data_IF_956150342479
#
_entry.id   IF_956150342479
#
_cell.length_a   1.000
_cell.length_b   1.000
_cell.length_c   1.000
_cell.angle_alpha   90.00
_cell.angle_beta   90.00
_cell.angle_gamma   90.00
#
_symmetry.space_group_name_H-M   'P 1'
#
loop_
_entity.id
_entity.type
_entity.pdbx_description
1 polymer ?
#
# COMPACT_ATOMS: atom_id res chain seq x y z
N UNK A 1 20.54 -41.57 -18.98
CA UNK A 1 20.28 -41.43 -17.31
C UNK A 1 19.65 -40.00 -17.73
N UNK A 2 18.26 -39.74 -17.86
CA UNK A 2 17.15 -38.86 -18.05
C UNK A 2 17.63 -38.16 -16.34
N UNK A 3 17.90 -37.15 -16.37
CA UNK A 3 18.21 -35.86 -15.23
C UNK A 3 16.47 -35.51 -14.80
N UNK A 4 16.12 -36.28 -13.68
CA UNK A 4 14.70 -35.97 -13.23
C UNK A 4 15.10 -34.26 -12.46
N UNK A 5 13.93 -33.04 -12.82
CA UNK A 5 14.23 -32.04 -12.55
C UNK A 5 14.08 -31.56 -11.09
N UNK A 6 15.09 -31.63 -10.01
CA UNK A 6 14.57 -31.17 -9.18
C UNK A 6 13.84 -29.75 -8.96
N UNK A 7 12.71 -30.22 -7.71
CA UNK A 7 11.85 -29.10 -7.29
C UNK A 7 12.01 -27.46 -7.74
N UNK A 8 13.38 -27.21 -7.19
CA UNK A 8 14.40 -26.14 -8.10
C UNK A 8 14.11 -25.57 -9.27
N UNK A 9 14.36 -26.55 -10.26
CA UNK A 9 14.09 -25.73 -11.43
C UNK A 9 13.07 -25.13 -12.07
N UNK A 10 11.67 -25.56 -11.16
CA UNK A 10 10.35 -24.86 -11.72
C UNK A 10 10.48 -22.78 -11.89
N UNK A 11 9.67 -22.56 -13.48
CA UNK A 11 9.93 -21.04 -13.96
C UNK A 11 8.86 -20.69 -12.43
N UNK A 12 9.78 -19.38 -12.01
CA UNK A 12 9.16 -18.53 -11.04
C UNK A 12 7.39 -17.44 -11.33
N UNK A 13 6.78 -17.56 -10.95
CA UNK A 13 5.50 -16.60 -11.30
C UNK A 13 5.75 -15.13 -11.05
N UNK A 14 6.76 -14.94 -9.72
CA UNK A 14 7.06 -14.22 -9.58
C UNK A 14 7.77 -13.53 -10.63
N UNK A 15 7.37 -11.84 -10.86
CA UNK A 15 8.01 -11.00 -11.66
C UNK A 15 8.61 -9.82 -11.36
N UNK A 16 8.71 -8.86 -12.21
CA UNK A 16 8.94 -7.05 -12.15
C UNK A 16 8.38 -6.80 -13.51
N UNK A 17 7.39 -5.20 -12.59
CA UNK A 17 7.29 -5.25 -14.42
C UNK A 17 7.83 -3.52 -14.28
N UNK A 18 8.71 -3.53 -15.41
CA UNK A 18 8.54 -1.67 -15.76
C UNK A 18 7.49 -1.09 -15.99
N UNK A 19 7.40 0.11 -15.22
CA UNK A 19 6.13 0.15 -15.66
C UNK A 19 5.71 2.23 -15.38
N UNK A 20 4.91 2.43 -15.73
CA UNK A 20 4.48 3.88 -15.62
C UNK A 20 3.21 4.24 -15.27
N UNK A 21 2.87 5.14 -14.01
CA UNK A 21 2.18 6.16 -13.66
C UNK A 21 1.79 7.05 -14.36
N UNK A 22 0.81 7.19 -14.31
CA UNK A 22 0.13 8.32 -15.13
C UNK A 22 -1.15 9.17 -14.27
N UNK A 23 -1.01 10.06 -13.66
CA UNK A 23 -2.23 10.94 -12.95
C UNK A 23 -2.35 11.90 -13.78
N UNK A 24 -3.99 12.43 -14.10
CA UNK A 24 -4.48 13.47 -14.74
C UNK A 24 -5.72 13.90 -14.29
N UNK A 25 -5.41 14.76 -13.35
CA UNK A 25 -6.25 15.44 -12.51
C UNK A 25 -7.56 16.59 -13.31
N UNK A 26 -9.28 15.95 -13.05
CA UNK A 26 -9.94 16.99 -14.23
C UNK A 26 -10.43 18.01 -13.46
N UNK A 27 -10.67 18.26 -12.26
CA UNK A 27 -11.09 19.01 -11.55
C UNK A 27 -10.39 19.35 -10.00
N UNK A 28 -10.60 20.49 -9.32
CA UNK A 28 -10.92 21.75 -9.64
C UNK A 28 -10.41 22.73 -10.87
N UNK A 29 -9.37 21.97 -11.11
CA UNK A 29 -8.34 22.68 -12.04
C UNK A 29 -7.49 21.58 -12.92
N UNK A 30 -6.97 21.59 -14.14
CA UNK A 30 -6.61 20.17 -14.92
C UNK A 30 -4.96 20.34 -14.46
N UNK A 31 -4.17 19.46 -14.61
CA UNK A 31 -3.12 18.76 -13.74
C UNK A 31 -3.03 17.60 -14.53
N UNK A 32 -1.73 17.18 -15.23
CA UNK A 32 -1.21 16.31 -15.67
C UNK A 32 0.70 15.91 -15.05
N UNK A 33 0.31 14.66 -15.35
CA UNK A 33 1.92 14.22 -14.82
C UNK A 33 2.21 12.90 -15.13
N UNK A 34 3.03 12.27 -16.02
CA UNK A 34 3.23 10.92 -15.62
C UNK A 34 4.97 10.76 -15.31
N UNK A 35 5.58 8.82 -15.03
CA UNK A 35 6.51 9.02 -14.14
C UNK A 35 6.51 7.39 -14.35
N UNK A 36 7.95 7.32 -14.91
CA UNK A 36 8.61 5.19 -14.54
C UNK A 36 8.78 5.38 -13.55
N UNK A 37 8.39 3.82 -13.08
CA UNK A 37 8.83 2.71 -12.00
C UNK A 37 8.81 1.70 -12.27
N UNK A 38 9.59 1.05 -11.67
CA UNK A 38 9.23 -0.62 -11.35
C UNK A 38 8.90 -0.85 -10.36
N UNK A 39 8.22 -2.58 -10.09
CA UNK A 39 7.35 -2.77 -9.41
C UNK A 39 7.82 -4.42 -9.21
N UNK A 40 7.54 -5.05 -8.08
CA UNK A 40 7.49 -6.20 -8.03
C UNK A 40 6.39 -7.19 -7.95
N UNK A 41 5.89 -8.07 -8.66
CA UNK A 41 4.87 -8.79 -8.57
C UNK A 41 4.97 -10.19 -8.08
N UNK A 42 4.69 -10.46 -6.57
CA UNK A 42 5.40 -11.45 -5.77
C UNK A 42 4.42 -12.81 -5.59
N UNK A 43 4.26 -13.95 -5.98
CA UNK A 43 3.64 -14.80 -5.64
C UNK A 43 4.61 -14.99 -4.11
N UNK A 44 3.35 -14.96 -3.57
CA UNK A 44 3.44 -14.82 -1.89
C UNK A 44 4.07 -16.41 -1.42
N UNK A 45 3.70 -17.36 -2.22
CA UNK A 45 4.16 -19.00 -1.68
C UNK A 45 5.41 -19.21 -2.13
N UNK A 46 6.11 -18.22 -3.00
CA UNK A 46 7.71 -18.01 -3.70
C UNK A 46 8.59 -17.31 -2.79
N UNK A 47 8.19 -16.59 -1.92
CA UNK A 47 9.34 -15.68 -0.84
C UNK A 47 10.45 -15.78 -0.55
N UNK A 48 9.93 -17.40 0.14
CA UNK A 48 11.09 -17.61 0.44
C UNK A 48 12.12 -18.51 -0.41
N UNK A 49 11.88 -18.95 -1.57
CA UNK A 49 12.27 -19.18 -3.06
C UNK A 49 13.46 -18.05 -3.73
N UNK A 50 12.73 -17.01 -3.64
CA UNK A 50 13.19 -16.02 -3.96
C UNK A 50 14.54 -15.50 -2.99
N UNK A 51 13.68 -15.44 -1.93
CA UNK A 51 15.00 -14.96 -1.01
C UNK A 51 16.40 -15.95 -1.06
N UNK A 52 16.11 -17.54 -1.15
CA UNK A 52 16.99 -17.99 -0.76
C UNK A 52 17.78 -18.03 -2.21
N UNK A 53 17.05 -17.66 -4.08
CA UNK A 53 17.75 -17.81 -5.29
C UNK A 53 18.28 -16.75 -5.69
N UNK A 54 18.01 -15.52 -5.21
CA UNK A 54 18.62 -14.13 -5.66
C UNK A 54 19.41 -13.73 -4.63
N UNK A 55 20.64 -12.99 -4.92
CA UNK A 55 21.48 -12.62 -4.18
C UNK A 55 20.99 -10.86 -3.81
N UNK A 56 20.44 -10.28 -4.82
CA UNK A 56 19.44 -8.81 -4.36
C UNK A 56 18.36 -8.78 -4.28
N UNK A 57 18.03 -9.91 -3.93
CA UNK A 57 16.38 -10.12 -3.09
C UNK A 57 16.64 -10.25 -1.86
N UNK A 58 15.93 -10.07 -1.11
CA UNK A 58 15.98 -10.90 0.61
C UNK A 58 14.36 -10.55 1.34
N UNK A 59 14.09 -11.48 1.88
CA UNK A 59 12.37 -11.46 2.36
C UNK A 59 13.13 -11.16 4.07
N UNK A 60 12.25 -10.19 4.71
CA UNK A 60 12.17 -9.88 6.56
C UNK A 60 14.11 -9.59 6.54
N UNK A 61 14.85 -9.61 5.83
CA UNK A 61 15.90 -8.84 5.78
C UNK A 61 16.36 -7.55 5.17
N UNK A 62 17.67 -7.14 5.53
CA UNK A 62 18.32 -6.50 4.50
C UNK A 62 18.81 -6.90 3.42
N UNK A 63 18.66 -6.29 2.04
CA UNK A 63 18.93 -6.54 1.05
C UNK A 63 19.16 -5.74 -0.02
N UNK A 64 19.16 -5.31 -1.10
CA UNK A 64 19.18 -4.40 -2.04
C UNK A 64 17.22 -3.73 -2.14
N UNK A 65 17.05 -4.74 -2.50
CA UNK A 65 15.30 -5.06 -2.66
C UNK A 65 14.91 -6.21 -1.60
N UNK A 66 14.29 -5.17 -1.06
CA UNK A 66 13.52 -6.01 0.30
C UNK A 66 12.38 -5.84 0.35
N UNK A 67 11.86 -7.08 1.12
CA UNK A 67 9.91 -7.52 0.65
C UNK A 67 10.23 -7.52 2.55
N UNK A 68 9.05 -7.12 3.14
CA UNK A 68 8.86 -6.79 4.61
C UNK A 68 7.39 -7.33 4.68
N UNK A 69 7.09 -8.15 5.81
CA UNK A 69 5.57 -9.07 5.58
C UNK A 69 5.13 -7.67 6.85
N UNK A 70 5.90 -7.27 7.88
CA UNK A 70 5.56 -6.07 8.53
C UNK A 70 5.15 -4.58 7.77
N UNK A 71 5.76 -4.43 6.32
CA UNK A 71 5.16 -2.99 5.44
C UNK A 71 3.82 -2.96 5.07
N UNK A 72 3.24 -4.68 5.18
CA UNK A 72 1.46 -4.68 4.72
C UNK A 72 0.63 -4.70 5.47
N UNK A 73 -0.36 -5.32 5.46
CA UNK A 73 -1.60 -5.92 5.83
C UNK A 73 -1.64 -6.11 7.57
N UNK A 74 -2.61 -5.41 8.72
CA UNK A 74 -2.52 -5.65 9.99
C UNK A 74 -2.38 -6.96 10.23
N UNK A 75 -0.77 -7.26 10.99
CA UNK A 75 -0.96 -8.67 11.43
C UNK A 75 -2.00 -8.86 12.48
N UNK A 76 -2.82 -10.32 12.73
CA UNK A 76 -3.91 -10.60 13.27
C UNK A 76 -3.29 -10.34 15.37
N UNK A 77 -2.24 -10.74 15.12
CA UNK A 77 -1.51 -11.01 16.29
C UNK A 77 -0.74 -9.60 17.04
N UNK A 78 -0.95 -8.57 16.14
CA UNK A 78 -0.52 -7.17 16.84
C UNK A 78 -1.99 -6.30 17.50
N UNK A 79 -3.53 -7.21 16.92
CA UNK A 79 -4.67 -6.62 17.61
C UNK A 79 -5.18 -7.74 19.01
N UNK A 80 -4.60 -8.66 19.31
CA UNK A 80 -4.93 -8.93 20.40
C UNK A 80 -4.10 -8.97 21.23
N UNK A 81 -4.41 -9.43 22.99
CA UNK A 81 -3.95 -9.46 23.58
C UNK A 81 -2.32 -10.70 23.56
N UNK A 82 -1.29 -10.02 23.95
CA UNK A 82 -0.39 -10.56 23.70
C UNK A 82 0.01 -12.14 24.70
N UNK A 83 -0.48 -13.34 24.11
CA UNK A 83 -0.03 -15.00 24.32
C UNK A 83 1.20 -15.01 24.22
N UNK A 84 2.11 -15.80 25.08
CA UNK A 84 3.23 -16.43 25.14
C UNK A 84 3.42 -17.19 23.60
N UNK A 85 2.61 -17.80 23.42
CA UNK A 85 2.57 -18.72 22.81
C UNK A 85 2.70 -18.40 20.99
N UNK A 86 2.02 -16.74 20.99
CA UNK A 86 2.08 -15.95 19.71
C UNK A 86 3.55 -15.65 19.04
N UNK A 87 4.20 -14.94 20.49
CA UNK A 87 5.79 -15.03 20.49
C UNK A 87 6.42 -15.32 19.61
N UNK A 88 6.87 -16.18 18.97
CA UNK A 88 7.37 -16.83 18.11
C UNK A 88 7.02 -17.17 16.67
N UNK A 89 5.77 -16.61 16.02
CA UNK A 89 5.30 -16.69 15.11
C UNK A 89 6.02 -15.47 14.39
N UNK A 90 6.25 -15.45 12.95
CA UNK A 90 7.01 -15.02 12.25
C UNK A 90 6.21 -14.04 11.30
N UNK A 91 6.06 -12.71 11.61
CA UNK A 91 4.74 -12.03 10.51
C UNK A 91 4.48 -12.94 9.01
N UNK A 92 3.42 -13.32 9.05
CA UNK A 92 3.61 -13.55 7.33
C UNK A 92 1.94 -12.79 6.68
N UNK A 93 2.13 -12.50 5.35
CA UNK A 93 1.77 -11.73 4.92
C UNK A 93 0.44 -12.35 4.28
N UNK A 94 0.61 -13.66 3.89
CA UNK A 94 -0.75 -14.37 3.03
C UNK A 94 -1.91 -14.98 4.50
N UNK A 95 -1.16 -14.91 5.16
CA UNK A 95 -2.18 -14.99 6.99
C UNK A 95 -3.04 -13.80 7.38
N UNK A 96 -2.22 -12.69 7.10
CA UNK A 96 -2.82 -11.50 7.48
C UNK A 96 -3.81 -11.40 6.72
N UNK A 97 -3.59 -11.26 5.43
CA UNK A 97 -4.50 -11.41 4.05
C UNK A 97 -6.02 -11.91 4.16
N UNK A 98 -5.70 -13.50 4.85
CA UNK A 98 -6.78 -14.60 5.15
C UNK A 98 -7.23 -14.29 5.90
N UNK A 99 -7.10 -13.69 7.17
CA UNK A 99 -7.55 -13.22 7.86
C UNK A 99 -8.37 -11.91 7.64
N UNK A 100 -7.96 -10.93 6.93
CA UNK A 100 -8.42 -9.87 6.63
C UNK A 100 -9.89 -9.93 5.64
N UNK A 101 -9.26 -11.45 4.75
CA UNK A 101 -11.05 -11.66 4.03
C UNK A 101 -11.58 -12.10 4.56
N UNK A 102 -11.63 -12.68 5.50
CA UNK A 102 -12.86 -13.51 6.54
C UNK A 102 -13.30 -12.69 7.08
N UNK A 103 -12.70 -11.59 7.63
CA UNK A 103 -13.96 -10.19 8.09
C UNK A 103 -14.60 -9.92 6.61
N UNK A 104 -13.88 -9.99 5.65
CA UNK A 104 -15.36 -9.27 4.72
C UNK A 104 -16.24 -10.60 3.99
N UNK A 105 -16.18 -11.68 4.54
CA UNK A 105 -16.82 -12.57 3.90
C UNK A 105 -16.56 -13.54 2.78
N UNK A 106 -15.20 -13.29 2.43
CA UNK A 106 -14.05 -14.13 1.27
C UNK A 106 -13.23 -14.63 2.12
N UNK A 107 -13.56 -16.11 1.91
CA UNK A 107 -12.65 -17.59 2.38
C UNK A 107 -11.46 -17.64 1.11
N UNK A 108 -10.14 -17.42 1.95
CA UNK A 108 -9.09 -17.53 1.03
C UNK A 108 -8.30 -18.62 1.50
N UNK A 109 -8.27 -19.82 0.90
CA UNK A 109 -7.74 -21.11 1.22
C UNK A 109 -6.20 -20.89 1.22
N UNK A 110 -5.73 -21.89 1.79
CA UNK A 110 -4.11 -21.97 2.02
C UNK A 110 -3.66 -22.55 0.91
N UNK A 111 -3.81 -23.05 -0.02
CA UNK A 111 -3.31 -23.78 -1.25
C UNK A 111 -3.95 -22.65 -2.59
N UNK A 112 -4.57 -21.49 -2.22
CA UNK A 112 -5.22 -20.56 -2.96
C UNK A 112 -4.16 -19.73 -3.33
N UNK A 113 -3.62 -19.08 -4.39
CA UNK A 113 -2.94 -18.20 -4.76
C UNK A 113 -2.68 -16.76 -4.75
N UNK A 114 -1.46 -16.16 -4.05
CA UNK A 114 -1.82 -14.99 -3.95
C UNK A 114 -0.96 -14.36 -5.18
N UNK A 115 -0.52 -13.21 -5.85
CA UNK A 115 -0.11 -12.31 -6.36
C UNK A 115 -0.24 -10.87 -6.10
N UNK A 116 0.71 -10.53 -5.18
CA UNK A 116 1.28 -9.25 -4.89
C UNK A 116 1.76 -8.52 -5.59
N UNK A 117 0.84 -7.24 -6.45
CA UNK A 117 1.66 -6.02 -6.58
C UNK A 117 2.20 -4.95 -5.83
N UNK A 118 3.41 -4.42 -6.13
CA UNK A 118 3.75 -3.83 -4.49
C UNK A 118 5.16 -2.77 -5.72
N UNK A 119 5.50 -1.89 -4.32
CA UNK A 119 6.62 -1.13 -4.80
C UNK A 119 7.83 -1.78 -3.26
N UNK A 120 8.72 -2.50 -3.82
CA UNK A 120 9.24 -3.03 -2.63
C UNK A 120 10.43 -1.91 -1.55
N UNK A 121 10.81 -2.62 -0.80
CA UNK A 121 12.10 -1.40 0.33
C UNK A 121 13.29 -1.30 -0.98
N UNK A 122 13.85 -0.60 -1.41
CA UNK A 122 15.20 -0.42 -1.92
C UNK A 122 16.56 0.13 -0.99
N UNK A 123 17.37 -0.36 -0.83
CA UNK A 123 18.54 -0.14 0.12
C UNK A 123 17.32 -0.17 1.77
N UNK A 124 16.82 -0.54 1.82
CA UNK A 124 16.20 -0.32 3.06
C UNK A 124 15.20 0.82 3.63
N UNK A 125 14.74 1.18 2.41
CA UNK A 125 13.86 3.03 2.20
C UNK A 125 12.76 2.42 1.80
N UNK A 126 11.79 2.68 2.00
CA UNK A 126 9.91 2.10 1.61
C UNK A 126 9.29 3.23 1.73
N UNK A 127 8.54 3.67 0.10
CA UNK A 127 7.46 4.51 0.10
C UNK A 127 6.34 3.79 -0.77
N UNK A 128 5.46 2.66 -0.21
CA UNK A 128 4.45 2.14 -1.14
C UNK A 128 3.42 3.03 -1.02
N UNK A 129 2.67 3.70 -2.33
CA UNK A 129 1.37 4.48 -2.25
C UNK A 129 0.27 3.43 -2.09
N UNK A 130 0.53 2.35 -3.12
CA UNK A 130 -0.46 1.39 -2.90
C UNK A 130 0.15 0.15 -3.75
N UNK A 131 -0.82 -1.33 -2.79
CA UNK A 131 -0.26 -2.35 -3.34
C UNK A 131 -1.74 -3.35 -4.03
N UNK A 132 -1.40 -4.51 -4.77
CA UNK A 132 -2.55 -4.83 -4.92
C UNK A 132 -2.08 -6.21 -5.00
N UNK A 133 -3.19 -6.78 -4.20
CA UNK A 133 -3.19 -8.39 -4.32
C UNK A 133 -4.13 -8.92 -4.73
N UNK A 134 -3.87 -10.15 -5.92
CA UNK A 134 -5.00 -10.63 -7.02
C UNK A 134 -4.66 -12.13 -6.30
N UNK A 135 -6.16 -12.88 -5.86
CA UNK A 135 -6.56 -13.82 -4.87
C UNK A 135 -7.00 -15.05 -6.04
N UNK A 136 -6.23 -15.91 -6.65
CA UNK A 136 -7.04 -16.89 -7.17
C UNK A 136 -6.91 -18.53 -6.42
N UNK A 137 -7.81 -19.04 -6.73
CA UNK A 137 -8.38 -20.06 -6.47
C UNK A 137 -7.16 -21.14 -6.54
N UNK A 138 -7.13 -22.14 -6.43
CA UNK A 138 -6.82 -23.70 -6.58
C UNK A 138 -6.81 -24.22 -7.90
N UNK A 139 -7.66 -23.63 -8.29
CA UNK A 139 -8.62 -23.88 -9.37
C UNK A 139 -8.47 -23.31 -10.73
N UNK A 140 -7.45 -22.43 -10.43
CA UNK A 140 -7.09 -21.13 -11.39
C UNK A 140 -8.18 -20.57 -11.75
N UNK A 141 -9.47 -20.47 -11.02
CA UNK A 141 -10.59 -19.65 -11.06
C UNK A 141 -9.75 -17.91 -9.98
N UNK A 142 -10.29 -16.64 -10.66
CA UNK A 142 -10.04 -15.96 -10.32
C UNK A 142 -11.33 -15.66 -8.53
N UNK A 143 -10.40 -14.96 -7.49
CA UNK A 143 -11.27 -15.02 -6.41
C UNK A 143 -11.92 -13.54 -6.23
N UNK A 144 -10.83 -12.79 -5.92
CA UNK A 144 -10.80 -11.42 -5.47
C UNK A 144 -9.46 -10.67 -5.79
N UNK A 145 -10.10 -8.92 -5.65
CA UNK A 145 -8.42 -8.49 -5.59
C UNK A 145 -8.58 -7.74 -4.18
N UNK A 146 -7.71 -7.20 -3.47
CA UNK A 146 -7.25 -6.11 -3.14
C UNK A 146 -6.25 -5.10 -3.19
N UNK A 147 -7.00 -3.78 -3.12
CA UNK A 147 -6.23 -2.74 -3.04
C UNK A 147 -5.80 -2.12 -1.70
N UNK A 148 -4.30 -2.10 -1.17
CA UNK A 148 -4.04 -1.55 -0.04
C UNK A 148 -3.56 -0.34 -0.40
N UNK A 149 -4.36 0.62 -0.23
CA UNK A 149 -3.77 2.10 -0.15
C UNK A 149 -2.73 2.74 0.91
N UNK A 150 -1.85 3.27 0.70
CA UNK A 150 -0.69 4.30 1.48
C UNK A 150 -1.26 5.69 1.56
N UNK A 151 -0.93 6.67 2.24
CA UNK A 151 -0.72 8.03 2.32
C UNK A 151 0.81 8.36 3.04
N UNK A 152 1.23 9.67 3.10
CA UNK A 152 2.16 10.28 3.29
C UNK A 152 2.77 10.32 5.08
N UNK A 153 1.57 9.56 5.83
CA UNK A 153 1.38 9.79 7.13
C UNK A 153 1.63 7.91 7.79
N UNK A 154 2.11 6.80 6.86
CA UNK A 154 2.40 5.64 6.86
C UNK A 154 1.24 4.98 7.55
N UNK A 155 -0.17 5.58 6.87
CA UNK A 155 -1.27 5.25 7.34
C UNK A 155 -1.40 4.10 6.19
N UNK A 156 -2.32 2.61 5.95
CA UNK A 156 -2.76 2.14 5.03
C UNK A 156 -4.17 1.59 5.68
N UNK A 157 -4.82 1.64 4.44
CA UNK A 157 -6.19 1.08 4.18
C UNK A 157 -6.65 -0.07 3.19
N UNK A 158 -7.05 -1.05 3.68
CA UNK A 158 -7.11 -2.06 2.34
C UNK A 158 -8.67 -2.10 1.44
N UNK A 159 -8.83 -2.24 0.48
CA UNK A 159 -10.06 -2.48 0.06
C UNK A 159 -10.41 -3.67 -1.05
N UNK A 160 -11.19 -4.18 -0.60
CA UNK A 160 -11.82 -5.61 -1.55
C UNK A 160 -12.64 -5.09 -2.51
N UNK A 161 -11.72 -6.12 -3.88
CA UNK A 161 -12.62 -5.67 -4.72
C UNK A 161 -12.71 -6.91 -6.09
N UNK A 162 -14.40 -7.12 -5.79
CA UNK A 162 -14.44 -7.84 -6.33
C UNK A 162 -14.62 -8.44 -7.87
N UNK A 163 -14.55 -9.87 -8.50
CA UNK A 163 -14.59 -10.34 -9.19
C UNK A 163 -15.48 -9.53 -10.30
N UNK A 164 -15.49 -8.93 -11.36
CA UNK A 164 -16.17 -8.09 -12.48
C UNK A 164 -17.42 -9.27 -13.56
N UNK A 165 -18.55 -9.27 -13.10
CA UNK A 165 -18.82 -10.33 -14.24
C UNK A 165 -19.00 -9.93 -15.81
N UNK A 166 -18.25 -9.06 -15.95
CA UNK A 166 -17.90 -8.58 -17.43
C UNK A 166 -17.33 -9.98 -18.34
N UNK A 167 -17.33 -9.77 -19.49
CA UNK A 167 -16.71 -10.94 -19.88
C UNK A 167 -15.11 -10.59 -20.18
N UNK A 168 -14.86 -11.44 -20.04
CA UNK A 168 -13.32 -11.66 -20.05
C UNK A 168 -12.15 -11.01 -21.54
N UNK A 169 -11.85 -9.84 -20.77
CA UNK A 169 -10.75 -9.49 -21.43
C UNK A 169 -9.73 -10.00 -22.57
N UNK A 170 -8.84 -9.14 -23.62
CA UNK A 170 -7.58 -10.51 -23.74
C UNK A 170 -6.64 -10.34 -22.60
N UNK A 171 -6.77 -9.74 -21.99
CA UNK A 171 -6.13 -9.46 -20.77
C UNK A 171 -6.35 -10.74 -19.40
N UNK A 172 -7.30 -11.79 -19.51
CA UNK A 172 -7.71 -12.08 -18.44
C UNK A 172 -9.03 -11.47 -17.55
N UNK A 173 -9.38 -11.98 -16.43
CA UNK A 173 -10.48 -11.64 -15.60
C UNK A 173 -9.82 -10.15 -14.62
N UNK A 174 -11.01 -9.36 -14.77
CA UNK A 174 -11.42 -7.86 -14.16
C UNK A 174 -11.73 -8.32 -12.72
N UNK A 175 -11.39 -6.98 -11.95
CA UNK A 175 -12.53 -6.67 -10.91
C UNK A 175 -12.30 -5.21 -10.45
N UNK A 176 -13.64 -4.73 -10.15
CA UNK A 176 -14.08 -3.61 -10.13
C UNK A 176 -15.07 -3.39 -9.36
N UNK A 177 -14.87 -2.06 -8.76
CA UNK A 177 -15.36 -1.42 -7.46
C UNK A 177 -15.77 0.08 -7.47
N UNK A 178 -16.75 0.03 -7.18
CA UNK A 178 -16.66 2.02 -6.38
C UNK A 178 -17.06 2.10 -5.13
N UNK A 179 -16.03 2.51 -4.17
CA UNK A 179 -16.34 2.43 -3.10
C UNK A 179 -15.68 3.55 -2.05
N UNK A 180 -16.59 4.53 -0.94
CA UNK A 180 -15.96 5.41 -0.57
C UNK A 180 -14.90 5.61 -0.42
N UNK A 181 -13.72 6.28 0.02
CA UNK A 181 -12.78 6.25 0.51
C UNK A 181 -12.37 6.14 1.75
N UNK A 182 -13.22 7.40 2.59
CA UNK A 182 -13.01 7.31 4.34
C UNK A 182 -11.90 7.21 4.65
N UNK A 183 -11.03 7.89 4.03
CA UNK A 183 -9.29 7.69 3.98
C UNK A 183 -8.83 9.28 3.91
N UNK A 184 -7.82 9.69 3.95
CA UNK A 184 -7.20 10.97 4.01
C UNK A 184 -5.67 10.30 2.79
N UNK A 185 -5.99 10.56 1.85
CA UNK A 185 -4.56 9.69 0.68
C UNK A 185 -3.68 11.30 0.43
N UNK A 186 -4.92 12.40 0.31
CA UNK A 186 -4.47 13.85 -0.34
C UNK A 186 -4.65 15.08 0.30
N UNK A 187 -3.72 15.82 0.77
CA UNK A 187 -4.31 17.19 0.71
C UNK A 187 -5.40 18.19 -0.09
N UNK A 188 -5.18 17.77 -1.17
CA UNK A 188 -6.23 18.72 -2.62
C UNK A 188 -7.49 16.90 -3.26
N UNK A 189 -7.83 16.38 -2.40
CA UNK A 189 -9.24 15.54 -2.86
C UNK A 189 -9.63 15.78 -1.20
N UNK A 190 -11.10 15.87 -1.83
CA UNK A 190 -12.00 15.44 -0.20
C UNK A 190 -11.98 14.38 0.22
N UNK A 191 -12.48 14.48 1.17
CA UNK A 191 -12.83 12.92 1.42
C UNK A 191 -13.88 12.00 1.04
N UNK A 192 -14.98 12.65 0.92
CA UNK A 192 -16.01 12.45 0.68
C UNK A 192 -16.74 11.67 -0.93
N UNK A 193 -15.42 11.43 -1.35
CA UNK A 193 -14.90 10.86 -2.76
C UNK A 193 -15.03 9.18 -2.84
N UNK A 194 -14.81 8.71 -3.70
CA UNK A 194 -15.52 7.24 -4.08
C UNK A 194 -13.84 7.19 -5.13
N UNK A 195 -12.91 5.91 -4.36
CA UNK A 195 -12.17 4.62 -5.85
C UNK A 195 -13.46 4.62 -6.58
N UNK A 196 -12.83 4.61 -7.73
CA UNK A 196 -13.64 3.65 -8.48
C UNK A 196 -12.33 2.61 -9.10
N UNK A 197 -12.22 1.95 -8.67
CA UNK A 197 -11.06 0.67 -8.82
C UNK A 197 -11.19 0.08 -9.97
N UNK A 198 -10.34 -0.74 -11.17
CA UNK A 198 -10.73 -0.87 -12.45
C UNK A 198 -9.18 -1.62 -12.48
N UNK A 199 -8.86 -3.11 -12.09
CA UNK A 199 -7.80 -3.82 -11.98
C UNK A 199 -7.91 -5.27 -12.86
N UNK A 200 -6.73 -5.19 -14.11
CA UNK A 200 -7.02 -6.44 -14.49
C UNK A 200 -5.74 -7.06 -14.02
N UNK A 201 -5.92 -8.53 -13.96
CA UNK A 201 -5.02 -9.63 -13.74
C UNK A 201 -3.63 -9.16 -13.72
N UNK A 202 -2.50 -9.20 -13.50
CA UNK A 202 -0.86 -8.96 -14.01
C UNK A 202 -0.58 -10.78 -14.98
N UNK A 203 -0.40 -10.02 -15.70
CA UNK A 203 0.47 -10.63 -17.22
C UNK A 203 1.07 -9.97 -17.79
N UNK A 204 1.50 -10.51 -19.01
CA UNK A 204 2.93 -10.14 -19.76
C UNK A 204 2.55 -8.31 -19.91
N UNK A 205 1.25 -8.11 -19.71
CA UNK A 205 0.98 -6.58 -19.49
C UNK A 205 0.13 -6.37 -18.55
N UNK A 206 0.38 -5.11 -17.55
CA UNK A 206 -0.04 -4.17 -16.73
C UNK A 206 -0.73 -3.41 -17.12
N UNK A 207 -2.51 -3.39 -16.65
CA UNK A 207 -3.20 -2.61 -16.42
C UNK A 207 -4.00 -2.02 -15.48
N UNK A 208 -3.82 -1.07 -14.56
CA UNK A 208 -4.50 -1.20 -13.35
C UNK A 208 -5.01 0.36 -13.52
N UNK A 209 -6.33 1.06 -13.47
CA UNK A 209 -7.17 2.22 -12.73
C UNK A 209 -7.45 1.95 -12.00
N UNK A 210 -7.36 3.36 -11.18
CA UNK A 210 -7.80 3.53 -9.88
C UNK A 210 -8.10 5.37 -10.01
N UNK A 211 -9.29 5.91 -10.23
CA UNK A 211 -10.29 7.29 -10.33
C UNK A 211 -10.58 7.42 -8.94
N UNK A 212 -10.35 8.82 -8.83
CA UNK A 212 -11.37 9.46 -7.64
C UNK A 212 -12.68 10.03 -8.61
N UNK A 213 -13.79 9.48 -7.82
CA UNK A 213 -15.06 9.93 -8.65
C UNK A 213 -16.50 10.64 -7.71
N UNK A 214 -16.77 11.86 -7.62
CA UNK A 214 -17.76 12.89 -7.43
C UNK A 214 -19.02 12.41 -7.87
N UNK A 215 -19.78 12.43 -7.40
CA UNK A 215 -21.24 12.06 -8.03
C UNK A 215 -21.32 11.89 -9.29
N UNK A 216 -20.71 10.43 -9.92
CA UNK A 216 -20.79 9.93 -10.51
C UNK A 216 -19.65 10.99 -11.97
N UNK A 217 -19.15 12.04 -11.28
CA UNK A 217 -17.66 12.54 -12.36
C UNK A 217 -16.13 12.12 -11.82
N UNK A 218 -15.42 12.08 -12.84
CA UNK A 218 -13.99 11.96 -12.72
C UNK A 218 -13.47 13.40 -12.41
N UNK A 219 -13.07 12.69 -11.07
CA UNK A 219 -12.28 14.19 -10.52
C UNK A 219 -10.56 13.84 -11.20
N UNK A 220 -10.13 13.05 -10.85
CA UNK A 220 -8.58 12.61 -10.96
C UNK A 220 -8.79 11.06 -11.79
N UNK A 221 -7.99 11.12 -12.75
CA UNK A 221 -8.01 9.65 -13.83
C UNK A 221 -6.52 9.14 -13.39
N UNK A 222 -6.81 8.05 -12.76
CA UNK A 222 -4.93 7.19 -12.26
C UNK A 222 -4.75 5.65 -13.03
N UNK A 223 -3.82 6.11 -14.00
CA UNK A 223 -3.55 4.73 -14.48
C UNK A 223 -2.19 4.41 -14.09
N UNK A 224 -1.68 2.74 -13.75
CA UNK A 224 -0.77 2.48 -14.03
C UNK A 224 -0.84 1.34 -15.40
N UNK A 225 0.12 1.13 -15.53
CA UNK A 225 0.73 0.44 -16.98
C UNK A 225 2.13 0.23 -17.39
N UNK A 226 2.27 -1.01 -17.57
CA UNK A 226 3.78 -2.04 -17.72
C UNK A 226 3.74 -2.73 -18.36
N UNK A 227 5.28 -3.23 -18.43
CA UNK A 227 5.26 -4.56 -19.44
C UNK A 227 6.36 -5.40 -17.95
N UNK A 228 5.79 -6.87 -17.93
CA UNK A 228 6.49 -7.66 -17.49
C UNK A 228 7.88 -8.48 -17.75
N UNK A 229 8.69 -8.64 -16.66
CA UNK A 229 10.53 -9.09 -17.04
C UNK A 229 10.40 -10.00 -15.65
N UNK A 230 11.59 -10.53 -16.32
CA UNK A 230 11.75 -11.85 -15.37
C UNK A 230 12.65 -11.20 -13.83
N UNK A 231 12.16 -11.89 -12.91
CA UNK A 231 12.66 -11.35 -11.95
C UNK A 231 14.15 -12.57 -11.37
N UNK A 232 14.98 -11.76 -11.65
CA UNK A 232 16.17 -12.07 -12.08
C UNK A 232 17.24 -11.34 -11.21
N UNK A 233 18.70 -11.53 -10.65
CA UNK A 233 19.32 -10.41 -10.17
C UNK A 233 20.39 -9.43 -11.36
N UNK A 234 19.91 -9.61 -12.60
CA UNK A 234 20.86 -9.09 -13.38
C UNK A 234 19.30 -8.01 -13.51
N UNK A 235 18.15 -8.18 -13.84
CA UNK A 235 17.12 -7.25 -13.83
C UNK A 235 16.86 -6.64 -12.82
N UNK A 236 16.62 -6.96 -11.59
CA UNK A 236 16.75 -6.24 -10.74
C UNK A 236 17.86 -4.85 -10.80
N UNK A 237 19.14 -5.47 -10.80
CA UNK A 237 20.40 -4.09 -11.35
C UNK A 237 20.08 -3.24 -12.03
N UNK A 238 19.84 -3.82 -13.02
CA UNK A 238 19.26 -3.04 -14.31
C UNK A 238 18.16 -2.02 -14.16
N UNK A 239 16.87 -2.69 -13.03
CA UNK A 239 15.54 -1.33 -13.26
C UNK A 239 16.41 -0.67 -11.97
N UNK A 240 17.28 -0.71 -11.58
CA UNK A 240 17.96 -0.20 -10.19
C UNK A 240 18.35 0.95 -10.97
N UNK A 241 19.45 1.30 -11.96
CA UNK A 241 20.20 1.80 -12.35
C UNK A 241 18.98 2.89 -13.24
N UNK A 242 17.84 1.85 -13.43
CA UNK A 242 17.41 2.86 -14.69
C UNK A 242 16.27 3.94 -14.18
N UNK A 243 15.95 3.58 -12.79
CA UNK A 243 15.22 3.80 -11.59
C UNK A 243 16.05 4.11 -10.29
N UNK A 244 16.93 4.82 -10.30
CA UNK A 244 17.47 5.03 -8.99
C UNK A 244 16.70 5.40 -8.06
N UNK A 245 16.66 4.90 -6.77
CA UNK A 245 16.43 5.09 -5.75
C UNK A 245 14.49 5.49 -5.61
N UNK A 246 13.72 4.74 -6.64
CA UNK A 246 12.39 4.73 -7.44
C UNK A 246 11.55 5.02 -5.66
N UNK A 247 11.87 4.59 -4.83
CA UNK A 247 10.88 5.13 -4.05
C UNK A 247 10.93 6.22 -3.04
N UNK A 248 12.56 7.08 -3.26
CA UNK A 248 12.59 8.28 -2.84
C UNK A 248 11.95 9.06 -3.99
N UNK A 249 12.05 9.03 -5.58
CA UNK A 249 11.77 9.34 -6.28
C UNK A 249 9.75 9.78 -6.62
N UNK A 250 9.13 8.52 -5.69
CA UNK A 250 8.07 8.36 -5.80
C UNK A 250 7.37 9.59 -4.74
N UNK A 251 8.27 9.54 -3.35
CA UNK A 251 7.88 10.51 -2.42
C UNK A 251 8.02 12.21 -2.68
N UNK A 252 9.29 12.28 -3.25
CA UNK A 252 9.68 13.44 -3.81
C UNK A 252 8.98 14.23 -4.70
N UNK A 253 8.46 13.37 -6.02
CA UNK A 253 7.44 13.31 -7.23
C UNK A 253 6.22 14.19 -6.09
N UNK A 254 5.33 13.55 -5.33
CA UNK A 254 4.29 13.35 -4.72
C UNK A 254 4.32 15.04 -4.03
N UNK A 255 5.63 15.11 -3.06
CA UNK A 255 5.59 16.75 -2.76
C UNK A 255 5.71 17.59 -3.59
N UNK A 256 6.47 17.37 -4.55
CA UNK A 256 6.72 18.63 -5.73
C UNK A 256 5.26 18.88 -6.74
N UNK A 257 4.69 17.75 -7.09
CA UNK A 257 2.67 17.88 -7.53
C UNK A 257 2.16 18.84 -6.33
N UNK A 258 2.22 18.21 -5.07
CA UNK A 258 1.16 19.08 -4.48
C UNK A 258 1.45 20.24 -4.05
N UNK A 259 3.03 20.72 -3.98
CA UNK A 259 3.51 22.41 -4.16
C UNK A 259 2.88 22.94 -5.64
N UNK A 260 3.01 22.24 -5.97
CA UNK A 260 2.38 22.81 -7.95
C UNK A 260 0.88 23.02 -8.22
N UNK A 261 0.23 21.98 -7.18
CA UNK A 261 -1.16 22.07 -7.00
C UNK A 261 -1.93 23.53 -6.33
N UNK A 262 -1.27 23.30 -4.83
CA UNK A 262 -1.05 24.99 -3.78
C UNK A 262 -0.69 25.46 -4.41
N UNK A 263 0.28 26.06 -5.35
CA UNK A 263 0.46 27.21 -6.55
C UNK A 263 -0.24 27.51 -7.47
N UNK A 264 -0.88 26.53 -7.82
CA UNK A 264 -2.42 27.02 -9.09
C UNK A 264 -3.15 27.12 -8.15
N UNK A 265 -3.68 27.36 -6.91
CA UNK A 265 -4.56 27.39 -5.97
C UNK A 265 -6.00 26.38 -5.72
N UNK A 266 -5.32 25.34 -5.83
CA UNK A 266 -6.07 24.32 -5.74
C UNK A 266 -6.72 24.10 -3.91
N UNK A 267 -7.95 23.47 -3.76
CA UNK A 267 -8.87 23.83 -2.45
C UNK A 267 -7.80 22.72 -1.32
N UNK A 268 -6.90 22.78 -0.65
CA UNK A 268 -6.51 22.27 0.61
C UNK A 268 -7.10 21.76 1.54
N UNK A 269 -7.32 20.61 1.69
CA UNK A 269 -7.72 19.84 2.77
C UNK A 269 -7.22 19.75 4.15
N UNK A 270 -7.50 20.15 5.32
CA UNK A 270 -6.86 19.57 6.64
C UNK A 270 -7.28 18.24 6.86
N UNK A 271 -5.79 17.26 7.17
CA UNK A 271 -6.28 15.83 7.68
C UNK A 271 -7.66 15.73 9.04
N UNK A 272 -7.51 17.00 10.14
CA UNK A 272 -8.43 16.81 10.89
C UNK A 272 -9.51 17.34 10.78
N UNK A 273 -9.88 17.82 9.24
CA UNK A 273 -11.16 18.31 8.87
C UNK A 273 -12.14 17.14 8.82
N UNK A 274 -11.50 15.94 8.57
CA UNK A 274 -12.34 14.62 8.51
C UNK A 274 -12.25 13.43 8.96
N UNK A 275 -11.52 13.40 10.47
CA UNK A 275 -11.18 12.30 11.20
C UNK A 275 -12.35 11.43 11.79
N UNK A 276 -14.07 12.32 11.46
CA UNK A 276 -14.80 11.12 11.89
C UNK A 276 -15.16 10.26 10.54
N UNK A 277 -14.89 10.66 9.38
CA UNK A 277 -15.14 10.13 8.15
C UNK A 277 -14.24 8.65 8.02
N UNK A 278 -12.42 8.84 9.05
CA UNK A 278 -11.92 7.93 8.48
C UNK A 278 -12.08 6.74 9.34
N UNK A 279 -12.42 5.18 7.83
CA UNK A 279 -12.67 3.80 9.09
C UNK A 279 -11.82 3.26 8.50
N UNK A 280 -11.49 1.87 8.98
CA UNK A 280 -10.75 0.68 8.39
C UNK A 280 -9.14 1.22 8.16
N UNK A 281 -8.38 1.80 8.84
CA UNK A 281 -7.21 2.23 8.91
C UNK A 281 -6.54 2.16 9.79
N UNK A 282 -5.26 1.69 9.53
CA UNK A 282 -4.30 1.24 10.83
C UNK A 282 -2.91 1.75 10.02
N UNK A 283 -1.73 1.60 10.40
CA UNK A 283 -0.23 1.82 10.61
C UNK A 283 0.52 0.70 10.33
N UNK A 284 0.90 0.55 9.50
CA UNK A 284 2.29 -0.37 9.35
C UNK A 284 3.41 -0.46 9.71
N UNK A 285 4.33 -0.83 10.54
CA UNK A 285 5.65 -1.09 11.01
C UNK A 285 6.77 -0.79 9.65
N UNK A 286 6.41 0.76 9.18
CA UNK A 286 7.76 0.85 8.56
C UNK A 286 8.25 2.18 9.60
N UNK A 287 9.56 2.30 8.79
CA UNK A 287 10.87 3.00 9.14
C UNK A 287 10.10 4.19 9.37
N UNK A 288 9.34 5.25 8.19
CA UNK A 288 8.58 6.41 7.62
C UNK A 288 7.81 6.44 9.03
N UNK A 289 6.88 5.42 9.22
CA UNK A 289 5.64 5.50 10.35
C UNK A 289 6.10 5.96 11.60
N UNK A 290 7.20 4.78 12.09
CA UNK A 290 8.07 5.09 13.20
C UNK A 290 8.82 6.66 13.35
N UNK A 291 9.55 6.84 12.02
CA UNK A 291 10.30 8.47 12.38
C UNK A 291 9.04 9.63 12.64
N UNK A 292 7.80 9.56 11.62
CA UNK A 292 6.47 10.86 11.83
C UNK A 292 6.18 10.53 13.17
N UNK A 293 6.05 9.44 13.58
CA UNK A 293 5.61 9.11 15.42
C UNK A 293 6.30 9.59 16.38
N UNK A 294 7.26 9.95 16.55
CA UNK A 294 8.51 9.88 16.86
C UNK A 294 8.46 11.61 16.91
N UNK A 295 8.56 12.22 15.63
CA UNK A 295 8.76 13.46 15.47
C UNK A 295 6.85 14.40 16.01
N UNK A 296 6.06 13.70 15.89
CA UNK A 296 5.23 13.96 16.49
C UNK A 296 4.62 13.79 17.92
N UNK A 297 5.10 12.88 18.69
CA UNK A 297 5.48 12.37 20.03
C UNK A 297 6.52 13.80 20.36
N UNK A 298 7.69 13.88 19.98
CA UNK A 298 7.94 15.12 20.93
C UNK A 298 7.86 16.49 20.79
N UNK A 299 6.78 16.67 19.42
CA UNK A 299 6.01 17.89 19.53
C UNK A 299 4.87 18.01 19.93
N UNK A 300 4.42 17.19 20.87
CA UNK A 300 3.22 17.24 21.87
C UNK A 300 4.12 17.68 23.33
N UNK A 301 5.11 16.72 23.29
CA UNK A 301 5.88 17.16 24.73
C UNK A 301 6.55 18.42 25.72
N UNK A 302 6.32 18.97 24.30
CA UNK A 302 7.21 20.35 24.10
C UNK A 302 6.29 21.55 25.01
N UNK A 303 4.72 21.29 24.96
CA UNK A 303 3.41 22.34 25.18
C UNK A 303 3.51 22.02 26.62
N UNK A 304 3.64 20.65 27.34
CA UNK A 304 3.49 20.98 29.19
C UNK A 304 4.49 21.71 29.78
N UNK A 305 4.61 22.34 30.20
CA UNK A 305 5.05 22.83 31.35
C UNK A 305 5.20 24.42 31.86
N UNK A 306 3.50 24.68 32.49
CA UNK A 306 3.38 25.95 32.30
C UNK A 306 2.32 26.24 34.10
N UNK A 307 2.53 25.11 34.87
CA UNK A 307 2.09 25.46 36.18
C UNK A 307 1.90 26.26 36.93
N UNK A 308 1.46 27.33 36.52
CA UNK A 308 2.10 28.40 38.25
C UNK A 308 1.39 27.88 38.75
N UNK A 309 1.50 28.44 40.28
CA UNK A 309 1.18 28.30 42.10
C UNK A 309 -0.22 28.76 42.18
N UNK A 310 -1.06 28.11 42.27
CA UNK A 310 -2.99 28.62 42.69
C UNK A 310 -2.09 29.13 43.65
N UNK A 311 -3.13 30.36 44.57
CA UNK A 311 -3.14 30.87 45.51
C UNK A 311 -4.16 30.58 46.63
N UNK A 312 -3.97 30.14 47.65
CA UNK A 312 -5.13 29.39 49.02
C UNK A 312 -5.82 30.67 49.52
N UNK A 313 -7.25 29.71 49.42
CA UNK A 313 -8.32 30.40 50.00
C UNK A 313 -8.25 31.23 51.33
N UNK A 314 -8.51 32.56 51.66
CA UNK A 314 -8.02 32.59 52.79
C UNK A 314 -9.25 32.60 54.03
N UNK A 315 -9.54 31.86 55.34
CA UNK A 315 -10.89 31.62 55.70
C UNK A 315 -10.77 33.14 56.96
N UNK A 316 -11.87 34.23 56.44
CA UNK A 316 -12.30 35.14 57.03
C UNK A 316 -13.20 36.06 56.13
N UNK A 317 -14.70 35.52 56.71
CA UNK A 317 -15.69 36.37 57.13
C UNK A 317 -16.62 35.93 57.23
N UNK A 318 -16.93 35.54 58.19
CA UNK A 318 -18.78 35.23 59.12
C UNK A 318 -19.40 36.84 59.67
N UNK A 319 -20.58 36.98 59.30
CA UNK A 319 -21.12 37.54 59.94
C UNK A 319 -21.71 38.66 58.44
N UNK A 320 -23.30 38.66 58.80
CA UNK A 320 -24.77 39.12 59.32
C UNK A 320 -24.92 38.97 57.76
#
# INVERSE_FOLDING_TARGET
MAHRPTTDDAPLRSCLYEARVMHHRLEPRAHHFEYGIFLACLDLDELDTLDARLRFFGRNRRNWLEFRDSDHLPHPEESGPKNRENEHQKPNIKRALQAWLRQQGVILADNDRVLLLTLPRIAGYVFNPVSFYFCTKASGEALCAVAEVGNTFGELKPYLVPLHAAPEGPDGPGFRCVVPKYYYVSPFTPLDVCFDFQLQTPGARLHIAVNDVSEGRNLLLTTLTGSQRPITDREILRLSLRYPLVTLKVISAIHWQALRLWLKGVPWYAKSQGTHLQRGVFRAHSSIANANANANANANSGSGSGSGPNPSPDPRHRKS
#
